data_IF_251521174903
#
_entry.id   IF_251521174903
#
_cell.length_a   1.000
_cell.length_b   1.000
_cell.length_c   1.000
_cell.angle_alpha   90.00
_cell.angle_beta   90.00
_cell.angle_gamma   90.00
#
_symmetry.space_group_name_H-M   'P 1'
#
loop_
_entity.id
_entity.type
_entity.pdbx_description
1 polymer ?
#
# COMPACT_ATOMS: atom_id res chain seq x y z
N UNK A 1 -3.71 21.16 -6.58
CA UNK A 1 -3.79 20.00 -5.52
C UNK A 1 -2.24 20.08 -5.19
N UNK A 2 -0.98 19.79 -5.54
CA UNK A 2 0.42 20.16 -5.16
C UNK A 2 0.62 21.49 -4.81
N UNK A 3 0.06 22.60 -5.17
CA UNK A 3 0.53 24.01 -5.00
C UNK A 3 -0.24 24.87 -3.65
N UNK A 4 -1.32 24.11 -3.49
CA UNK A 4 -2.01 24.26 -2.15
C UNK A 4 -1.02 23.16 -1.29
N UNK A 5 -0.54 21.90 -1.14
CA UNK A 5 -0.38 21.49 -0.08
C UNK A 5 0.95 22.54 0.10
N UNK A 6 2.16 22.37 -0.81
CA UNK A 6 3.52 23.28 -0.63
C UNK A 6 3.23 24.27 0.09
N UNK A 7 1.78 24.98 -0.13
CA UNK A 7 1.29 26.07 0.80
C UNK A 7 1.33 26.19 2.23
N UNK A 8 0.23 25.17 2.60
CA UNK A 8 -0.59 24.26 3.67
C UNK A 8 1.53 23.81 4.84
N UNK A 9 2.26 23.47 3.84
CA UNK A 9 3.74 22.72 4.47
C UNK A 9 4.57 23.63 4.57
N UNK A 10 4.53 24.65 3.82
CA UNK A 10 5.81 25.76 3.80
C UNK A 10 6.44 25.69 5.52
N UNK A 11 5.78 25.93 6.36
CA UNK A 11 6.05 26.30 7.36
C UNK A 11 6.68 25.10 8.41
N UNK A 12 6.54 23.50 7.60
CA UNK A 12 6.95 22.43 8.22
C UNK A 12 8.17 22.18 7.07
N UNK A 13 9.17 21.53 8.19
CA UNK A 13 10.37 21.38 7.04
C UNK A 13 10.27 19.89 6.58
N UNK A 14 9.26 19.62 5.66
CA UNK A 14 8.81 18.09 5.34
C UNK A 14 8.65 18.55 3.99
N UNK A 15 9.64 17.51 3.73
CA UNK A 15 9.73 17.43 1.49
C UNK A 15 8.77 16.27 1.20
N UNK A 16 7.67 17.03 0.65
CA UNK A 16 6.89 16.08 0.08
C UNK A 16 7.02 15.93 -1.88
N UNK A 17 7.34 14.73 -2.00
CA UNK A 17 6.99 13.97 -3.20
C UNK A 17 6.04 13.52 -3.67
N UNK A 18 5.04 14.63 -4.91
CA UNK A 18 4.07 14.05 -5.87
C UNK A 18 4.46 13.22 -6.36
N UNK A 19 3.54 11.89 -6.05
CA UNK A 19 4.17 10.56 -7.63
C UNK A 19 2.70 10.76 -8.83
N UNK A 20 2.93 11.26 -9.55
CA UNK A 20 1.98 10.73 -10.53
C UNK A 20 1.63 9.26 -10.98
N UNK A 21 0.61 8.74 -10.94
CA UNK A 21 0.14 7.52 -11.43
C UNK A 21 -0.99 7.29 -12.48
N UNK A 22 -1.02 7.07 -13.35
CA UNK A 22 -2.25 6.82 -14.09
C UNK A 22 -3.45 6.07 -13.61
N UNK A 23 -4.27 7.25 -14.19
CA UNK A 23 -5.82 6.53 -13.85
C UNK A 23 -5.69 4.49 -14.02
N UNK A 24 -6.97 4.19 -12.82
CA UNK A 24 -6.74 2.81 -13.12
C UNK A 24 -5.56 2.09 -13.34
N UNK A 25 -5.07 2.43 -13.07
CA UNK A 25 -3.80 1.70 -12.50
C UNK A 25 -2.90 1.04 -11.40
N UNK A 26 -3.70 0.25 -11.02
CA UNK A 26 -3.78 -0.14 -9.32
C UNK A 26 -2.17 -0.95 -9.43
N UNK A 27 -2.03 -2.13 -10.28
CA UNK A 27 -0.51 -2.09 -10.16
C UNK A 27 0.43 -1.57 -10.44
N UNK A 28 0.59 -0.16 -10.40
CA UNK A 28 1.41 0.45 -10.24
C UNK A 28 1.75 1.12 -8.79
N UNK A 29 0.54 1.09 -7.71
CA UNK A 29 0.26 1.22 -6.41
C UNK A 29 0.79 0.09 -5.39
N UNK A 30 1.81 0.31 -4.55
CA UNK A 30 2.61 -0.49 -3.94
C UNK A 30 1.65 -0.88 -2.96
N UNK A 31 0.49 0.08 -2.52
CA UNK A 31 -0.43 -0.36 -1.23
C UNK A 31 -1.24 -1.32 -2.02
N UNK A 32 -1.71 -0.94 -2.96
CA UNK A 32 -2.84 -2.26 -3.67
C UNK A 32 -2.42 -3.13 -3.73
N UNK A 33 -0.77 -3.44 -3.58
CA UNK A 33 -0.10 -4.59 -3.87
C UNK A 33 -0.23 -5.01 -2.61
N UNK A 34 0.21 -4.87 -1.13
CA UNK A 34 0.08 -4.83 -0.31
C UNK A 34 -1.25 -5.40 0.28
N UNK A 35 -2.46 -4.38 0.20
CA UNK A 35 -3.60 -5.25 0.07
C UNK A 35 -4.44 -6.26 -0.26
N UNK A 36 -3.76 -6.45 -1.68
CA UNK A 36 -4.06 -8.06 -2.35
C UNK A 36 -2.91 -9.30 -1.80
N UNK A 37 -1.70 -9.12 -0.92
CA UNK A 37 -1.13 -9.88 -0.24
C UNK A 37 -2.22 -10.35 0.75
N UNK A 38 -2.56 -9.28 1.74
CA UNK A 38 -3.34 -9.42 2.96
C UNK A 38 -4.75 -10.37 2.60
N UNK A 39 -5.77 -9.90 1.56
CA UNK A 39 -6.71 -10.75 1.15
C UNK A 39 -6.28 -12.15 0.81
N UNK A 40 -4.82 -12.28 0.46
CA UNK A 40 -4.64 -13.60 -0.09
C UNK A 40 -4.57 -14.54 1.65
N UNK A 41 -3.93 -14.29 1.89
CA UNK A 41 -3.28 -14.41 3.07
C UNK A 41 -4.18 -14.88 4.20
N UNK A 42 -4.84 -13.88 4.24
CA UNK A 42 -5.42 -13.13 5.96
C UNK A 42 -7.28 -13.91 5.55
N UNK A 43 -7.87 -13.26 4.33
CA UNK A 43 -8.73 -13.86 3.94
C UNK A 43 -9.90 -14.67 2.95
N UNK A 44 -8.97 -15.55 2.76
CA UNK A 44 -9.40 -16.84 1.61
C UNK A 44 -10.86 -17.04 2.04
N UNK A 45 -11.05 -17.37 3.38
CA UNK A 45 -12.15 -17.84 4.22
C UNK A 45 -12.48 -16.92 5.13
N UNK A 46 -12.49 -15.88 5.32
CA UNK A 46 -13.49 -14.79 6.41
C UNK A 46 -14.71 -15.14 6.73
N UNK A 47 -14.78 -15.58 7.39
CA UNK A 47 -16.42 -15.90 7.62
C UNK A 47 -17.20 -14.36 7.50
N UNK A 48 -18.54 -14.33 6.96
CA UNK A 48 -18.90 -12.75 7.07
C UNK A 48 -20.08 -12.98 7.97
N UNK A 49 -19.99 -13.70 8.90
CA UNK A 49 -20.43 -13.43 10.35
C UNK A 49 -19.51 -12.52 11.26
N UNK A 50 -18.11 -12.65 11.07
CA UNK A 50 -17.14 -11.66 12.26
C UNK A 50 -17.59 -9.87 12.13
N UNK A 51 -17.66 -9.97 13.07
CA UNK A 51 -17.89 -7.75 13.70
C UNK A 51 -16.62 -7.50 12.76
N UNK A 52 -16.53 -6.17 12.50
CA UNK A 52 -15.89 -5.01 11.69
C UNK A 52 -14.80 -5.26 13.00
N UNK A 53 -14.92 -4.84 13.98
CA UNK A 53 -14.58 -4.52 15.26
C UNK A 53 -12.81 -5.49 15.20
N UNK A 54 -13.32 -7.07 15.36
CA UNK A 54 -12.26 -7.91 15.19
C UNK A 54 -11.37 -8.03 14.02
N UNK A 55 -11.82 -7.60 12.88
CA UNK A 55 -11.40 -7.05 11.21
C UNK A 55 -10.04 -6.70 11.74
N UNK A 56 -10.74 -5.18 12.12
CA UNK A 56 -9.86 -3.99 12.31
C UNK A 56 -8.74 -4.57 13.43
N UNK A 57 -8.81 -4.95 14.54
CA UNK A 57 -7.76 -5.48 15.37
C UNK A 57 -6.66 -6.79 14.37
N UNK A 58 -7.38 -7.36 14.26
CA UNK A 58 -7.10 -8.67 13.23
C UNK A 58 -5.55 -7.95 12.00
N UNK A 59 -6.19 -6.79 11.61
CA UNK A 59 -4.94 -6.30 9.81
C UNK A 59 -4.34 -5.44 11.22
N UNK A 60 -4.85 -4.56 12.58
CA UNK A 60 -3.67 -3.62 12.78
C UNK A 60 -2.79 -4.76 13.41
N UNK A 61 -2.90 -6.45 13.99
CA UNK A 61 -1.91 -6.93 14.35
C UNK A 61 -1.12 -7.52 13.38
N UNK A 62 -1.17 -7.87 12.29
CA UNK A 62 -0.79 -7.91 11.25
C UNK A 62 0.22 -6.84 10.56
N UNK A 63 -0.19 -5.48 10.32
CA UNK A 63 0.69 -4.63 10.36
C UNK A 63 1.71 -4.67 11.15
N UNK A 64 1.37 -4.64 12.68
CA UNK A 64 2.56 -4.83 13.40
C UNK A 64 3.57 -5.52 13.20
N UNK A 65 3.15 -6.77 12.75
CA UNK A 65 4.26 -7.84 12.54
C UNK A 65 5.35 -7.65 12.00
N UNK A 66 6.56 -7.42 11.87
CA UNK A 66 7.48 -7.14 11.37
C UNK A 66 7.83 -8.05 9.75
N UNK A 67 7.37 -9.56 10.30
CA UNK A 67 7.82 -10.33 9.42
C UNK A 67 6.61 -10.45 8.17
N UNK A 68 5.57 -9.59 7.77
CA UNK A 68 4.09 -9.27 6.97
C UNK A 68 5.07 -9.19 5.82
N UNK A 69 5.88 -8.23 5.28
CA UNK A 69 7.09 -7.82 4.51
C UNK A 69 8.06 -8.15 4.30
N UNK A 70 8.72 -9.52 4.06
CA UNK A 70 9.79 -9.81 4.07
C UNK A 70 10.60 -8.91 2.87
N UNK A 71 12.05 -8.70 3.02
CA UNK A 71 12.69 -7.95 2.28
C UNK A 71 12.15 -8.51 0.64
N UNK A 72 12.42 -9.77 0.29
CA UNK A 72 12.22 -10.24 -0.67
C UNK A 72 11.09 -10.27 -1.73
N UNK A 73 10.05 -9.68 -1.00
CA UNK A 73 8.66 -9.67 -0.93
C UNK A 73 8.62 -8.12 -1.58
N UNK A 74 9.61 -7.14 -0.97
CA UNK A 74 9.16 -5.98 -1.05
C UNK A 74 10.54 -5.44 -2.26
N UNK A 75 11.57 -6.45 -2.81
CA UNK A 75 12.60 -6.34 -3.93
C UNK A 75 11.53 -6.38 -5.16
N UNK A 76 11.00 -7.85 -4.97
CA UNK A 76 9.82 -8.08 -5.93
C UNK A 76 9.20 -7.50 -6.34
N UNK A 77 8.32 -6.65 -5.36
CA UNK A 77 7.02 -5.39 -5.31
C UNK A 77 7.80 -4.45 -6.46
N UNK A 78 8.91 -3.78 -6.18
CA UNK A 78 9.63 -3.13 -6.89
C UNK A 78 10.18 -3.17 -7.58
N UNK A 79 10.59 -4.35 -8.33
CA UNK A 79 11.35 -5.08 -9.52
C UNK A 79 9.68 -4.95 -10.32
N UNK A 80 9.22 -5.91 -10.10
CA UNK A 80 7.61 -6.01 -11.52
C UNK A 80 6.55 -4.45 -11.12
N UNK A 81 7.19 -3.08 -11.01
CA UNK A 81 6.62 -2.57 -10.70
C UNK A 81 7.80 -1.44 -11.65
N UNK A 82 8.80 -1.56 -11.48
CA UNK A 82 9.57 -0.95 -12.81
C UNK A 82 9.97 -1.93 -13.84
N UNK A 83 9.40 -3.43 -13.95
CA UNK A 83 9.03 -3.52 -15.22
C UNK A 83 8.00 -3.65 -15.98
N UNK A 84 6.93 -2.95 -15.37
CA UNK A 84 5.67 -2.50 -15.64
C UNK A 84 5.69 -0.68 -16.23
N UNK A 85 6.39 -0.30 -15.79
CA UNK A 85 7.17 0.97 -16.51
C UNK A 85 8.18 0.85 -17.26
N UNK A 86 8.60 0.16 -17.59
CA UNK A 86 9.34 0.04 -18.92
C UNK A 86 8.76 -0.57 -20.21
N UNK A 87 7.45 -1.15 -19.97
CA UNK A 87 6.92 -1.55 -20.68
C UNK A 87 5.65 -0.94 -21.47
N UNK A 88 5.28 0.41 -20.97
CA UNK A 88 4.49 0.97 -21.19
C UNK A 88 4.82 2.39 -21.85
#
# INVERSE_FOLDING_TARGET
>A
MQALFQQLSADLKISTHFHFIAAYSPQLSLVEYVIHLIRLKELPHADSKKRVADFEQRIKLICTQQDFLSKENIINMLAHRESLVLNL
#
